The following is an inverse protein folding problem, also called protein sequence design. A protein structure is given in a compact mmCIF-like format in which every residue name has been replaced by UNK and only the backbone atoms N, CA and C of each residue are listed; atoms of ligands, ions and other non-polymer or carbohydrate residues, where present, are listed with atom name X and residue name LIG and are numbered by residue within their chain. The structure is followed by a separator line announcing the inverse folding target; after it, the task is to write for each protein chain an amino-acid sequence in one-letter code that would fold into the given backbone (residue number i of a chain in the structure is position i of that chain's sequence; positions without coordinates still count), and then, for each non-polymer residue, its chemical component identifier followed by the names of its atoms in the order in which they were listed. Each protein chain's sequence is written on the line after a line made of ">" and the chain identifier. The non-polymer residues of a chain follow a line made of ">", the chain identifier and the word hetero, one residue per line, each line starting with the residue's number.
data_IF_506486968563
#
_entry.id   IF_506486968563
#
_cell.length_a   1.000
_cell.length_b   1.000
_cell.length_c   1.000
_cell.angle_alpha   90.00
_cell.angle_beta   90.00
_cell.angle_gamma   90.00
#
_symmetry.space_group_name_H-M   'P 1'
#
loop_
_entity.id
_entity.type
_entity.pdbx_description
1 polymer ?
#
# COMPACT_ATOMS: atom_id res chain seq x y z
N UNK A 1 -46.03 -17.17 25.29
CA UNK A 1 -45.36 -18.00 24.10
C UNK A 1 -44.96 -16.68 23.14
N UNK A 2 -43.68 -15.58 22.93
CA UNK A 2 -43.52 -14.77 21.97
C UNK A 2 -42.70 -15.86 21.34
N UNK A 3 -43.13 -16.18 19.95
CA UNK A 3 -42.87 -16.62 19.01
C UNK A 3 -42.11 -15.23 18.30
N UNK A 4 -41.00 -15.56 19.20
CA UNK A 4 -39.60 -14.37 18.61
C UNK A 4 -39.10 -15.78 16.81
N UNK A 5 -39.55 -14.57 16.00
CA UNK A 5 -39.97 -14.97 14.65
C UNK A 5 -37.87 -14.41 14.45
N UNK A 6 -37.10 -15.60 14.55
CA UNK A 6 -35.67 -15.79 14.82
C UNK A 6 -35.50 -15.63 13.07
N UNK A 7 -36.44 -14.37 12.48
CA UNK A 7 -35.55 -14.09 10.72
C UNK A 7 -34.29 -12.95 10.87
N UNK A 8 -33.50 -13.41 12.56
CA UNK A 8 -32.39 -12.97 11.49
C UNK A 8 -31.88 -13.94 10.64
N UNK A 9 -31.88 -12.96 9.40
CA UNK A 9 -31.02 -13.36 8.13
C UNK A 9 -29.96 -14.15 8.03
N UNK A 10 -30.26 -15.50 8.72
CA UNK A 10 -28.36 -16.13 8.34
C UNK A 10 -27.90 -16.06 7.31
N UNK A 11 -27.97 -14.90 6.81
CA UNK A 11 -27.15 -14.67 5.85
C UNK A 11 -26.10 -15.69 5.60
N UNK A 12 -26.22 -16.36 4.16
CA UNK A 12 -25.08 -17.40 4.39
C UNK A 12 -23.67 -16.82 5.10
N UNK A 13 -22.64 -16.53 5.81
CA UNK A 13 -21.99 -16.26 5.66
C UNK A 13 -20.53 -17.01 4.98
N UNK A 14 -21.10 -16.72 3.81
CA UNK A 14 -19.70 -16.62 2.41
C UNK A 14 -18.85 -15.86 2.81
N UNK A 15 -18.50 -16.24 3.90
CA UNK A 15 -17.29 -14.58 4.50
C UNK A 15 -16.24 -15.47 3.87
N UNK A 16 -15.56 -14.68 3.03
CA UNK A 16 -14.43 -14.91 2.07
C UNK A 16 -13.98 -16.16 1.18
N UNK A 17 -14.83 -16.26 -0.17
CA UNK A 17 -14.33 -16.93 -0.94
C UNK A 17 -13.31 -17.40 -1.44
N UNK A 18 -12.34 -16.08 -0.86
CA UNK A 18 -10.75 -15.91 -1.38
C UNK A 18 -10.14 -16.70 0.17
N UNK A 19 -9.21 -17.47 -0.18
CA UNK A 19 -8.49 -18.24 0.93
C UNK A 19 -7.61 -17.25 1.86
N UNK A 20 -7.69 -17.02 3.05
CA UNK A 20 -7.35 -16.48 3.99
C UNK A 20 -5.91 -16.43 3.78
N UNK A 21 -5.45 -17.67 3.65
CA UNK A 21 -3.85 -17.88 3.22
C UNK A 21 -3.39 -16.95 2.44
N UNK A 22 -3.49 -17.24 1.32
CA UNK A 22 -3.47 -16.26 0.05
C UNK A 22 -3.88 -14.51 -0.13
N UNK A 23 -3.85 -14.29 0.92
CA UNK A 23 -4.12 -12.89 1.48
C UNK A 23 -3.07 -12.34 2.13
N UNK A 24 -2.74 -13.63 3.30
CA UNK A 24 -1.40 -13.31 3.96
C UNK A 24 -0.37 -13.11 3.07
N UNK A 25 -0.04 -14.04 1.99
CA UNK A 25 1.26 -14.29 0.91
C UNK A 25 0.84 -12.84 0.06
N UNK A 26 0.13 -12.25 -0.07
CA UNK A 26 0.11 -11.22 -0.68
C UNK A 26 0.41 -9.70 -0.16
N UNK A 27 0.12 -9.57 1.56
CA UNK A 27 0.49 -9.06 2.95
C UNK A 27 2.34 -8.98 2.83
N UNK A 28 2.77 -10.16 2.83
CA UNK A 28 4.33 -10.63 2.82
C UNK A 28 4.71 -9.82 1.55
N UNK A 29 4.34 -10.05 0.57
CA UNK A 29 5.22 -9.58 -0.34
C UNK A 29 5.09 -8.16 -0.75
N UNK A 30 3.54 -7.62 -0.29
CA UNK A 30 3.30 -5.99 -0.26
C UNK A 30 4.46 -5.34 0.59
N UNK A 31 4.72 -6.07 2.13
CA UNK A 31 5.59 -5.82 3.44
C UNK A 31 7.08 -5.66 3.03
N UNK A 32 7.25 -6.59 1.83
CA UNK A 32 9.01 -6.62 1.51
C UNK A 32 8.50 -4.99 0.66
N UNK A 33 7.96 -5.22 -0.43
CA UNK A 33 8.03 -4.31 -1.60
C UNK A 33 7.95 -2.77 -0.66
N UNK A 34 6.77 -2.56 0.46
CA UNK A 34 7.41 -1.61 1.46
C UNK A 34 8.56 -0.90 1.95
N UNK A 35 9.37 -2.06 2.53
CA UNK A 35 10.80 -2.11 3.05
C UNK A 35 11.46 -1.79 1.72
N UNK A 36 11.87 -2.49 0.66
CA UNK A 36 12.11 -1.57 -0.64
C UNK A 36 11.98 -0.40 -0.96
N UNK A 37 10.34 0.09 -1.25
CA UNK A 37 10.17 1.40 -1.14
C UNK A 37 10.53 2.54 -0.28
N UNK A 38 10.75 1.82 0.94
CA UNK A 38 11.02 3.03 2.22
C UNK A 38 12.41 3.27 2.03
N UNK A 39 13.49 2.55 1.68
CA UNK A 39 14.97 2.28 1.22
C UNK A 39 15.03 3.31 0.17
N UNK A 40 14.56 3.21 -0.94
CA UNK A 40 14.88 3.75 -2.08
C UNK A 40 14.51 5.42 -1.50
N UNK A 41 12.87 5.88 -0.85
CA UNK A 41 13.05 7.19 -0.28
C UNK A 41 13.85 7.62 0.54
N UNK A 42 14.65 6.64 1.42
CA UNK A 42 15.60 7.33 2.18
C UNK A 42 17.15 7.77 1.08
N UNK A 43 17.17 6.87 0.32
CA UNK A 43 18.10 6.70 -0.54
C UNK A 43 18.00 8.24 -1.70
N UNK A 44 17.09 8.02 -2.32
CA UNK A 44 16.27 9.76 -2.81
C UNK A 44 16.70 10.79 -1.82
N UNK A 45 16.20 10.87 -0.50
CA UNK A 45 16.43 11.84 0.06
C UNK A 45 17.75 12.54 0.78
N UNK A 46 18.60 11.61 0.38
CA UNK A 46 20.06 11.58 0.97
C UNK A 46 20.63 12.32 -0.15
N UNK A 47 20.15 11.57 -1.62
CA UNK A 47 21.03 11.82 -2.77
C UNK A 47 20.44 13.65 -3.36
N UNK A 48 19.04 13.90 -3.00
CA UNK A 48 18.65 15.26 -2.96
C UNK A 48 19.44 16.12 -2.09
N UNK A 49 19.78 15.62 -0.53
CA UNK A 49 20.60 16.53 0.17
C UNK A 49 21.88 16.86 -0.25
N UNK A 50 22.10 16.04 -0.97
CA UNK A 50 23.87 16.22 -1.20
C UNK A 50 23.60 17.04 -2.32
N UNK A 51 22.76 17.08 -3.53
CA UNK A 51 22.71 17.74 -4.80
C UNK A 51 22.27 19.38 -4.17
N UNK A 52 21.56 19.52 -2.85
CA UNK A 52 20.87 20.69 -2.67
C UNK A 52 22.70 21.68 -1.57
N UNK A 53 23.48 21.11 -1.31
CA UNK A 53 24.77 20.89 -0.60
C UNK A 53 25.67 21.88 -1.40
N UNK A 54 25.39 21.11 -2.91
CA UNK A 54 26.75 21.29 -4.18
C UNK A 54 26.15 22.35 -5.05
N UNK A 55 24.38 22.34 -5.19
CA UNK A 55 24.28 22.79 -6.11
C UNK A 55 23.05 24.31 -5.91
N UNK A 56 24.22 25.17 -5.05
CA UNK A 56 23.13 26.15 -4.46
C UNK A 56 22.31 26.18 -4.27
N UNK A 57 22.14 25.13 -3.20
CA UNK A 57 20.50 25.18 -2.61
C UNK A 57 19.18 24.83 -3.45
N UNK A 58 19.46 24.40 -4.98
CA UNK A 58 18.42 23.87 -5.69
C UNK A 58 17.93 22.59 -5.51
N UNK A 59 16.90 22.56 -4.88
CA UNK A 59 16.30 20.99 -5.59
C UNK A 59 16.54 20.55 -6.90
N UNK A 60 16.70 18.95 -7.14
CA UNK A 60 16.46 18.62 -8.23
C UNK A 60 14.73 18.00 -8.58
N UNK A 61 14.18 18.53 -9.88
CA UNK A 61 12.79 18.62 -9.66
C UNK A 61 12.85 16.86 -9.88
N UNK A 62 13.45 16.25 -10.78
CA UNK A 62 13.25 14.64 -11.53
C UNK A 62 13.41 13.88 -10.25
N UNK A 63 14.32 13.89 -9.40
CA UNK A 63 14.34 13.37 -8.33
C UNK A 63 12.82 13.55 -7.05
N UNK A 64 12.53 14.75 -6.89
CA UNK A 64 11.32 14.95 -6.42
C UNK A 64 9.94 14.04 -6.82
N UNK A 65 10.26 14.42 -8.16
CA UNK A 65 8.98 13.82 -8.66
C UNK A 65 8.67 11.85 -8.69
N UNK A 66 10.32 11.66 -8.87
CA UNK A 66 10.27 10.27 -8.44
C UNK A 66 9.91 9.96 -7.43
N UNK A 67 10.55 10.66 -6.01
CA UNK A 67 9.83 10.46 -4.92
C UNK A 67 8.35 10.36 -4.75
N UNK A 68 8.53 11.35 -4.98
CA UNK A 68 6.55 11.38 -4.91
C UNK A 68 5.93 10.28 -5.66
N UNK A 69 6.04 9.83 -6.92
CA UNK A 69 5.82 8.79 -7.48
C UNK A 69 6.08 7.15 -6.21
N UNK A 70 7.07 6.94 -5.75
CA UNK A 70 7.23 6.15 -4.81
C UNK A 70 6.42 5.67 -3.55
N UNK A 71 6.10 7.77 -2.99
CA UNK A 71 5.48 7.82 -2.01
C UNK A 71 3.63 7.65 -2.30
N UNK A 72 3.22 8.07 -3.46
CA UNK A 72 1.81 7.55 -4.06
C UNK A 72 1.51 6.06 -4.15
N UNK A 73 2.54 4.97 -4.11
CA UNK A 73 2.32 3.62 -4.16
C UNK A 73 2.27 3.21 -3.10
N UNK A 74 3.08 3.98 -2.15
CA UNK A 74 3.33 3.74 -0.42
C UNK A 74 2.57 3.98 0.59
N UNK A 75 1.38 5.06 0.25
CA UNK A 75 0.16 5.27 0.57
C UNK A 75 -0.73 4.09 0.00
N UNK A 76 -0.97 3.96 -1.42
CA UNK A 76 -1.84 2.66 -2.07
C UNK A 76 -1.46 1.31 -1.13
N UNK A 77 -0.61 0.87 -0.49
CA UNK A 77 0.02 -0.51 -0.26
C UNK A 77 -0.17 -0.17 1.39
N UNK A 78 -0.29 0.57 2.06
CA UNK A 78 -0.90 0.65 3.13
C UNK A 78 -2.28 0.61 3.66
N UNK A 79 -2.97 0.94 2.67
CA UNK A 79 -4.40 0.73 2.59
C UNK A 79 -5.02 -0.60 2.53
N UNK A 80 -4.24 -0.92 1.65
CA UNK A 80 -4.32 -2.70 1.37
C UNK A 80 -4.06 -3.65 2.36
N UNK A 81 -2.61 -3.10 3.01
CA UNK A 81 -1.98 -4.09 4.10
C UNK A 81 -3.07 -3.41 5.84
N UNK A 82 -3.79 -2.85 5.85
CA UNK A 82 -5.01 -2.26 6.80
C UNK A 82 -6.32 -3.04 6.29
N UNK A 83 -6.09 -4.28 5.44
CA UNK A 83 -7.66 -3.68 5.06
C UNK A 83 -8.47 -2.62 4.39
N UNK A 84 -8.22 -1.27 4.28
CA UNK A 84 -9.11 0.02 4.28
C UNK A 84 -9.62 -0.25 2.26
N UNK A 85 -8.77 -1.57 2.00
CA UNK A 85 -9.30 -1.47 0.57
C UNK A 85 -8.40 -3.17 0.08
N UNK A 86 -9.72 -3.52 -0.53
CA UNK A 86 -9.44 -4.80 -1.02
C UNK A 86 -8.87 -4.55 -2.63
N UNK A 87 -8.45 -3.34 -3.06
CA UNK A 87 -7.64 -3.39 -4.18
C UNK A 87 -6.47 -3.51 -4.16
N UNK A 88 -5.93 -4.81 -4.72
CA UNK A 88 -4.52 -4.93 -4.57
C UNK A 88 -3.29 -4.10 -5.44
N UNK A 89 -2.37 -3.58 -4.70
CA UNK A 89 -1.34 -2.09 -5.60
C UNK A 89 -0.65 -2.87 -6.65
N UNK A 90 -0.29 -1.96 -7.13
CA UNK A 90 0.77 -2.73 -8.59
C UNK A 90 2.21 -3.58 -7.87
N UNK A 91 2.30 -4.70 -8.22
CA UNK A 91 2.40 -5.08 -9.82
C UNK A 91 1.30 -6.02 -10.02
N UNK A 92 0.40 -6.13 -8.94
CA UNK A 92 -1.33 -7.30 -9.45
C UNK A 92 -2.17 -6.28 -10.30
N UNK A 93 -2.00 -5.33 -10.49
CA UNK A 93 -3.05 -4.08 -10.90
C UNK A 93 -2.44 -3.03 -11.39
N UNK A 94 -2.87 -2.23 -12.68
CA UNK A 94 -2.56 -1.15 -13.02
C UNK A 94 -2.88 0.05 -11.62
N UNK A 95 -1.85 0.87 -12.05
CA UNK A 95 -2.21 2.30 -11.24
C UNK A 95 -3.18 3.28 -11.97
N UNK A 96 -4.54 3.34 -11.34
CA UNK A 96 -5.06 4.26 -12.22
C UNK A 96 -4.86 6.23 -11.29
#
# INVERSE_FOLDING_TARGET
>A
MQDVDDDRDTAPLDRLTEPLGLRLVYMIIIGVMLSFAQSVLILLAVIQFVIVLIDNRQPNARLADLGCMVGAWVAKAARYMVGATDTKPWPFREMD
#
